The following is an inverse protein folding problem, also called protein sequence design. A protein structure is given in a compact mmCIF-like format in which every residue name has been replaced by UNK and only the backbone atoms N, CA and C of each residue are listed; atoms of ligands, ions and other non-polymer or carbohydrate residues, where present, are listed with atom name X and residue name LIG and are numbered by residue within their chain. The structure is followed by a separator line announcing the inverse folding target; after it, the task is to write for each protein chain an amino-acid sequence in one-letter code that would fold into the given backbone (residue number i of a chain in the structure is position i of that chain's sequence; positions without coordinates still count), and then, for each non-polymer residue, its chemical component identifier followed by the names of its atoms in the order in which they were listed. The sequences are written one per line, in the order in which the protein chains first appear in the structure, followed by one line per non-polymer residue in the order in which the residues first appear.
data_IF_423760659353
#
_entry.id   IF_423760659353
#
_cell.length_a   1.000
_cell.length_b   1.000
_cell.length_c   1.000
_cell.angle_alpha   90.00
_cell.angle_beta   90.00
_cell.angle_gamma   90.00
#
_symmetry.space_group_name_H-M   'P 1'
#
loop_
_entity.id
_entity.type
_entity.pdbx_description
1 polymer ?
#
# COMPACT_ATOMS: atom_id res chain seq x y z
N UNK A 1 7.69 -2.40 18.82
CA UNK A 1 6.80 -2.93 18.05
C UNK A 1 6.33 -3.27 17.02
N UNK A 2 6.81 -4.36 16.10
CA UNK A 2 6.70 -4.44 14.71
C UNK A 2 6.37 -3.83 13.68
N UNK A 3 5.24 -3.30 14.10
CA UNK A 3 4.50 -2.20 13.48
C UNK A 3 5.32 -0.61 13.33
N UNK A 4 6.04 -0.27 14.84
CA UNK A 4 6.13 1.01 14.97
C UNK A 4 7.97 0.88 14.19
N UNK A 5 8.64 -0.30 13.67
CA UNK A 5 9.57 -0.52 13.44
C UNK A 5 9.14 -0.12 11.90
N UNK A 6 8.45 -1.14 11.23
CA UNK A 6 8.09 -1.14 9.71
C UNK A 6 7.43 0.35 9.63
N UNK A 7 6.52 1.19 10.49
CA UNK A 7 6.68 2.57 10.42
C UNK A 7 7.78 3.42 10.07
N UNK A 8 8.57 2.99 11.22
CA UNK A 8 9.82 4.36 10.67
C UNK A 8 10.54 3.85 9.71
N UNK A 9 11.05 2.61 9.19
CA UNK A 9 11.18 2.04 7.67
C UNK A 9 10.57 3.02 6.92
N UNK A 10 9.10 3.50 6.60
CA UNK A 10 8.21 3.42 5.71
C UNK A 10 8.57 4.64 5.50
N UNK A 11 8.76 5.91 6.68
CA UNK A 11 8.85 7.09 6.81
C UNK A 11 10.24 7.70 6.24
N UNK A 12 11.33 6.50 6.76
CA UNK A 12 12.65 7.10 6.62
C UNK A 12 12.89 6.63 4.88
N UNK A 13 12.23 5.99 3.89
CA UNK A 13 12.50 5.86 2.84
C UNK A 13 11.49 7.02 1.98
N UNK A 14 10.29 6.96 2.61
CA UNK A 14 9.31 8.64 2.21
C UNK A 14 10.11 9.61 2.02
N UNK A 15 10.60 10.47 3.52
CA UNK A 15 11.13 11.12 3.19
C UNK A 15 12.57 11.61 2.75
N UNK A 16 13.38 10.25 2.44
CA UNK A 16 14.43 10.37 1.19
C UNK A 16 14.21 9.72 -0.11
N UNK A 17 13.46 10.30 -1.38
CA UNK A 17 13.09 9.39 -2.35
C UNK A 17 14.21 9.15 -2.78
N UNK A 18 14.05 7.78 -3.48
CA UNK A 18 15.21 6.98 -4.08
C UNK A 18 15.95 6.00 -3.34
N UNK A 19 15.72 6.07 -2.08
CA UNK A 19 16.74 4.76 -1.24
C UNK A 19 15.91 3.96 -0.93
N UNK A 20 16.57 2.73 -1.46
CA UNK A 20 16.07 1.52 -1.05
C UNK A 20 16.32 0.96 0.81
N UNK A 21 15.29 0.65 1.17
CA UNK A 21 15.36 0.24 2.56
C UNK A 21 14.96 -1.54 2.94
N UNK A 22 15.40 -2.01 3.49
CA UNK A 22 14.79 -3.22 4.22
C UNK A 22 14.25 -3.23 5.26
N UNK A 23 12.78 -4.01 4.84
CA UNK A 23 11.75 -4.07 6.48
C UNK A 23 12.50 -4.88 7.58
N UNK A 24 12.29 -4.38 8.84
CA UNK A 24 12.84 -4.74 10.73
C UNK A 24 12.06 -6.79 10.19
N UNK A 25 13.38 -7.74 10.74
CA UNK A 25 12.59 -8.87 11.56
C UNK A 25 11.84 -9.74 10.08
N UNK A 26 10.21 -9.73 11.15
CA UNK A 26 9.60 -10.91 10.48
C UNK A 26 8.55 -9.90 9.66
N UNK A 27 8.86 -8.85 9.17
CA UNK A 27 8.14 -8.19 8.36
C UNK A 27 8.98 -8.56 7.42
N UNK A 28 10.49 -8.83 6.86
CA UNK A 28 10.55 -8.83 5.78
C UNK A 28 10.82 -10.59 5.24
N UNK A 29 9.81 -11.32 5.66
CA UNK A 29 9.06 -12.25 5.26
C UNK A 29 7.98 -12.15 4.28
N UNK A 30 6.15 -11.43 4.64
CA UNK A 30 5.65 -11.22 4.23
C UNK A 30 5.36 -9.56 4.48
N UNK A 31 6.37 -8.78 3.51
CA UNK A 31 6.34 -7.24 3.29
C UNK A 31 5.15 -6.90 3.12
N UNK A 32 4.69 -6.75 2.28
CA UNK A 32 2.64 -6.25 1.98
C UNK A 32 2.20 -6.46 3.52
N UNK A 33 1.68 -7.60 3.94
CA UNK A 33 1.06 -7.88 5.40
C UNK A 33 1.42 -6.90 5.89
N UNK A 34 2.72 -6.75 6.20
CA UNK A 34 3.10 -5.92 7.71
C UNK A 34 3.14 -4.42 7.04
N UNK A 35 3.28 -4.14 6.24
CA UNK A 35 3.06 -2.72 5.46
C UNK A 35 1.45 -2.57 5.59
N UNK A 36 0.85 -3.27 5.50
CA UNK A 36 -0.81 -3.16 5.58
C UNK A 36 -1.26 -2.87 6.73
N UNK A 37 -0.86 -3.89 7.46
CA UNK A 37 -0.50 -3.83 9.17
C UNK A 37 -0.51 -2.70 10.11
N UNK A 38 0.39 -2.04 9.70
CA UNK A 38 1.03 -0.82 9.91
C UNK A 38 0.65 0.88 9.43
N UNK A 39 -0.44 0.35 8.15
CA UNK A 39 -0.76 1.88 7.38
C UNK A 39 -2.71 1.68 7.42
N UNK A 40 -3.10 0.44 7.32
CA UNK A 40 -4.17 0.22 7.16
C UNK A 40 -5.21 0.05 8.54
N UNK A 41 -6.35 0.42 8.77
CA UNK A 41 -7.82 0.04 9.76
C UNK A 41 -9.14 0.14 8.47
N UNK A 42 -9.77 -0.10 9.67
CA UNK A 42 -11.09 0.05 9.00
C UNK A 42 -11.22 1.65 8.31
N UNK A 43 -10.72 2.89 8.75
CA UNK A 43 -11.17 3.89 8.21
C UNK A 43 -10.76 4.30 6.79
N UNK A 44 -10.14 3.67 6.71
CA UNK A 44 -9.20 3.61 4.87
C UNK A 44 -9.82 2.34 3.25
N UNK A 45 -10.05 3.18 2.89
CA UNK A 45 -10.12 2.36 1.57
C UNK A 45 -9.43 1.72 1.20
N UNK A 46 -8.86 0.53 0.38
CA UNK A 46 -8.38 -0.26 -0.71
C UNK A 46 -8.93 -0.61 -1.57
N UNK A 47 -7.99 -0.40 -2.55
CA UNK A 47 -8.30 -1.54 -3.65
C UNK A 47 -6.64 -2.23 -4.16
N UNK A 48 -7.39 -3.38 -4.47
CA UNK A 48 -6.20 -3.93 -4.80
C UNK A 48 -6.31 -4.44 -6.58
N UNK A 49 -5.56 -4.32 -7.48
CA UNK A 49 -5.12 -4.61 -9.02
C UNK A 49 -4.08 -5.87 -9.24
N UNK A 50 -4.67 -6.47 -10.35
CA UNK A 50 -3.75 -7.55 -10.47
C UNK A 50 -4.48 -8.76 -9.23
N UNK A 51 -5.56 -8.81 -8.12
CA UNK A 51 -5.41 -9.85 -7.74
C UNK A 51 -7.10 -10.86 -8.46
N UNK A 52 -6.77 -11.25 -8.95
CA UNK A 52 -7.72 -12.02 -9.91
C UNK A 52 -8.81 -12.76 -9.68
N UNK A 53 -8.18 -13.60 -8.14
CA UNK A 53 -9.21 -14.62 -7.08
C UNK A 53 -9.72 -13.95 -6.02
N UNK A 54 -9.21 -12.30 -5.29
CA UNK A 54 -10.04 -11.75 -4.57
C UNK A 54 -8.65 -12.05 -3.28
N UNK A 55 -8.58 -13.06 -3.00
CA UNK A 55 -7.11 -14.07 -2.15
C UNK A 55 -6.47 -12.89 -1.57
N UNK A 56 -5.96 -11.74 -1.91
CA UNK A 56 -4.93 -10.45 -1.71
C UNK A 56 -5.94 -9.76 -0.89
N UNK A 57 -7.37 -9.40 -1.32
CA UNK A 57 -7.87 -8.59 -0.75
C UNK A 57 -8.49 -9.20 0.69
N UNK A 58 -9.29 -10.40 0.40
CA UNK A 58 -9.49 -10.98 1.83
C UNK A 58 -8.27 -11.18 2.79
N UNK A 59 -7.36 -11.45 2.43
CA UNK A 59 -6.18 -10.85 3.12
C UNK A 59 -5.81 -9.96 4.30
N UNK A 60 -5.69 -9.22 3.45
CA UNK A 60 -6.13 -7.48 3.89
C UNK A 60 -7.00 -6.85 4.85
N UNK A 61 -8.20 -7.39 4.19
CA UNK A 61 -9.61 -6.99 5.23
C UNK A 61 -9.26 -7.77 6.14
N UNK A 62 -9.23 -9.37 6.36
CA UNK A 62 -9.01 -9.58 7.36
C UNK A 62 -7.69 -9.03 8.36
N UNK A 63 -7.45 -8.90 8.10
CA UNK A 63 -5.65 -9.01 8.89
C UNK A 63 -5.80 -7.43 9.25
N UNK A 64 -6.43 -6.25 8.55
CA UNK A 64 -6.48 -4.82 8.92
C UNK A 64 -7.56 -3.97 9.03
N UNK A 65 -9.00 -4.88 8.57
CA UNK A 65 -10.51 -4.69 8.83
C UNK A 65 -10.55 -3.24 7.46
N UNK A 66 -9.58 -2.78 6.61
CA UNK A 66 -9.96 -2.07 5.74
C UNK A 66 -11.09 -2.50 5.00
N UNK A 67 -11.32 -1.04 4.03
CA UNK A 67 -12.76 -1.35 3.71
C UNK A 67 -12.17 -2.02 2.10
N UNK A 68 -12.28 -2.57 1.25
CA UNK A 68 -12.39 -3.09 0.07
C UNK A 68 -13.44 -2.50 -1.03
N UNK A 69 -12.53 -1.43 -1.75
CA UNK A 69 -13.07 -0.95 -2.84
C UNK A 69 -12.82 -0.56 -3.97
N UNK A 70 -13.10 -0.22 -5.13
CA UNK A 70 -13.13 0.67 -6.27
C UNK A 70 -11.30 1.53 -5.71
N UNK A 71 -10.68 1.33 -7.40
CA UNK A 71 -9.40 2.15 -7.28
C UNK A 71 -9.88 4.19 -7.08
N UNK A 72 -11.24 4.34 -7.52
CA UNK A 72 -11.67 5.74 -7.58
C UNK A 72 -12.06 5.97 -5.78
N UNK A 73 -12.30 5.10 -4.84
CA UNK A 73 -12.73 5.33 -4.07
C UNK A 73 -11.53 5.35 -2.65
N UNK A 74 -10.38 4.86 -3.37
CA UNK A 74 -9.37 4.31 -2.95
C UNK A 74 -8.22 5.18 -2.11
N UNK A 75 -7.81 4.72 -0.44
CA UNK A 75 -7.20 5.66 0.01
C UNK A 75 -5.59 4.84 -0.23
N UNK A 76 -5.70 3.93 -0.39
CA UNK A 76 -4.53 2.79 -0.75
C UNK A 76 -4.53 1.99 -1.53
N UNK A 77 -4.03 1.80 -2.73
CA UNK A 77 -3.98 1.53 -4.04
C UNK A 77 -2.98 0.12 -3.95
N UNK A 78 -3.02 -1.11 -3.68
CA UNK A 78 -1.86 -2.58 -3.91
C UNK A 78 -1.84 -2.24 -5.02
N UNK A 79 -0.67 -1.95 -6.33
CA UNK A 79 -0.67 -3.09 -7.57
C UNK A 79 0.57 -4.02 -7.59
N UNK A 80 -0.03 -4.85 -7.81
CA UNK A 80 0.30 -6.68 -7.74
C UNK A 80 1.12 -6.96 -8.97
N UNK A 81 2.40 -7.39 -9.13
CA UNK A 81 3.17 -7.53 -9.76
C UNK A 81 3.56 -6.43 -10.77
N UNK A 82 3.80 -5.47 -10.31
CA UNK A 82 4.71 -3.79 -10.57
C UNK A 82 3.30 -3.24 -11.74
N UNK A 83 2.61 -3.33 -11.93
CA UNK A 83 1.27 -3.08 -13.25
C UNK A 83 -0.06 -2.82 -12.14
N UNK A 84 -0.31 -0.96 -12.90
CA UNK A 84 -1.42 -1.01 -12.16
C UNK A 84 -2.49 -0.67 -13.62
N UNK A 85 -1.66 -0.22 -14.97
CA UNK A 85 -2.47 -0.49 -16.12
C UNK A 85 -3.24 1.08 -16.31
N UNK A 86 -4.08 1.19 -16.90
CA UNK A 86 -5.44 2.29 -17.48
C UNK A 86 -5.80 2.56 -15.62
N UNK A 87 -5.67 1.95 -14.63
CA UNK A 87 -6.53 1.96 -13.21
C UNK A 87 -6.06 3.48 -12.55
N UNK A 88 -5.15 3.46 -12.94
CA UNK A 88 -4.31 5.09 -13.00
C UNK A 88 -4.39 6.27 -12.79
N UNK A 89 -5.44 6.38 -14.35
CA UNK A 89 -6.02 7.08 -14.51
C UNK A 89 -7.14 7.60 -13.61
N UNK A 90 -8.04 6.97 -12.72
CA UNK A 90 -8.97 6.81 -11.82
C UNK A 90 -8.37 6.83 -10.22
N UNK A 91 -7.10 6.65 -9.92
CA UNK A 91 -6.24 7.12 -9.09
C UNK A 91 -6.65 8.42 -8.41
N UNK A 92 -7.02 8.56 -6.86
CA UNK A 92 -7.04 9.89 -6.22
C UNK A 92 -5.94 10.57 -6.12
N UNK A 93 -5.91 11.99 -6.91
CA UNK A 93 -5.00 12.75 -6.55
C UNK A 93 -5.39 14.06 -5.56
N UNK A 94 -5.78 13.73 -4.53
CA UNK A 94 -6.32 14.42 -3.87
C UNK A 94 -6.81 16.28 -4.66
N UNK A 95 -7.40 17.28 -4.03
CA UNK A 95 -7.42 18.16 -4.42
C UNK A 95 -6.59 19.55 -4.09
N UNK A 96 -6.55 20.74 -4.69
CA UNK A 96 -6.08 22.04 -4.01
C UNK A 96 -6.51 22.46 -2.59
N UNK A 97 -7.44 22.08 -2.23
CA UNK A 97 -7.52 22.70 -0.80
C UNK A 97 -7.35 21.51 0.10
N UNK A 98 -6.99 20.23 0.19
CA UNK A 98 -6.68 18.88 0.44
C UNK A 98 -6.29 18.06 -0.52
N UNK A 99 -4.95 18.42 -0.45
CA UNK A 99 -3.83 17.61 -1.24
C UNK A 99 -3.25 16.21 -1.34
N UNK A 100 -3.59 16.45 0.66
CA UNK A 100 -3.76 15.03 1.08
C UNK A 100 -4.67 13.43 1.13
N UNK A 101 -5.77 13.90 0.52
CA UNK A 101 -6.78 13.20 -0.12
C UNK A 101 -6.80 12.31 -1.00
N UNK A 102 -5.69 12.51 -1.59
CA UNK A 102 -4.49 11.25 -2.58
C UNK A 102 -4.63 10.02 -1.94
N UNK A 103 -4.72 8.88 -2.85
CA UNK A 103 -4.39 7.97 -2.92
C UNK A 103 -2.72 7.45 -2.48
N UNK A 104 -2.69 6.53 -1.72
CA UNK A 104 -1.12 6.29 -1.45
C UNK A 104 -1.40 4.88 -2.79
N UNK A 105 -0.25 4.25 -3.39
CA UNK A 105 -0.30 3.62 -3.94
C UNK A 105 1.16 2.81 -4.03
N UNK A 106 1.04 1.56 -3.50
CA UNK A 106 2.01 0.52 -3.00
C UNK A 106 2.04 -0.42 -4.79
N UNK A 107 3.70 0.09 -5.03
CA UNK A 107 3.72 -1.26 -5.83
C UNK A 107 4.61 -2.86 -5.58
N UNK A 108 3.67 -3.98 -5.58
CA UNK A 108 4.96 -5.07 -5.61
C UNK A 108 5.44 -5.39 -6.93
N UNK A 109 6.68 -5.15 -6.90
CA UNK A 109 7.71 -5.46 -7.85
C UNK A 109 8.45 -7.02 -7.84
N UNK A 110 8.80 -7.29 -8.57
CA UNK A 110 10.02 -8.60 -8.59
C UNK A 110 11.16 -8.22 -8.39
N UNK A 111 11.94 -7.23 -8.41
CA UNK A 111 13.07 -6.57 -8.17
C UNK A 111 13.14 -4.91 -8.54
N UNK A 112 14.34 -4.37 -7.69
CA UNK A 112 14.77 -2.65 -7.74
C UNK A 112 15.49 -2.78 -7.99
N UNK A 113 16.30 -2.12 -9.17
CA UNK A 113 17.36 -1.26 -9.74
C UNK A 113 17.98 -0.83 -8.83
N UNK A 114 19.01 -0.93 -8.02
CA UNK A 114 19.73 0.11 -7.40
C UNK A 114 20.83 1.62 -7.45
#
# INVERSE_FOLDING_TARGET
MLTQQTYRCLLAAMSRPGTVRSLPGQAARDPLLWIARTLLDQEVGCAIVGDSNGAIATLLASATRCRVCSVEDADFVIALNGQIGNEILKVRTGNAEYPDEGATIIYSIEAIDP
#
